data_IF_623230119633
#
_entry.id   IF_623230119633
#
_cell.length_a   1.000
_cell.length_b   1.000
_cell.length_c   1.000
_cell.angle_alpha   90.00
_cell.angle_beta   90.00
_cell.angle_gamma   90.00
#
_symmetry.space_group_name_H-M   'P 1'
#
loop_
_entity.id
_entity.type
_entity.pdbx_description
1 polymer ?
#
# COMPACT_ATOMS: atom_id res chain seq x y z
N UNK A 1 15.35 40.79 34.12
CA UNK A 1 14.62 40.17 33.19
C UNK A 1 14.27 38.54 33.14
N UNK A 2 12.60 38.77 32.83
CA UNK A 2 11.67 37.51 33.24
C UNK A 2 11.48 36.84 32.20
N UNK A 3 11.94 35.51 32.28
CA UNK A 3 11.72 34.82 31.67
C UNK A 3 10.23 33.96 31.52
N UNK A 4 9.39 34.51 30.45
CA UNK A 4 8.37 33.84 29.93
C UNK A 4 8.06 32.80 29.60
N UNK A 5 8.09 32.07 30.53
CA UNK A 5 7.72 30.75 30.11
C UNK A 5 6.50 30.02 29.69
N UNK A 6 6.25 30.51 28.69
CA UNK A 6 4.54 30.02 28.00
C UNK A 6 4.78 28.19 27.84
N UNK A 7 3.75 27.16 28.35
CA UNK A 7 4.33 25.92 28.35
C UNK A 7 3.31 25.44 26.71
N UNK A 8 4.31 25.49 25.85
CA UNK A 8 3.78 24.80 23.98
C UNK A 8 3.27 23.64 24.56
N UNK A 9 1.69 23.43 24.62
CA UNK A 9 0.91 22.78 24.83
C UNK A 9 0.61 22.58 22.93
N UNK A 10 1.51 22.24 22.40
CA UNK A 10 0.93 22.10 20.94
C UNK A 10 0.25 20.57 20.78
N UNK A 11 -1.14 20.23 21.34
CA UNK A 11 -1.31 19.15 20.68
C UNK A 11 -1.34 19.17 19.59
N UNK A 12 -0.56 18.56 18.47
CA UNK A 12 -0.84 17.61 17.17
C UNK A 12 -2.14 17.02 17.35
N UNK A 13 -3.47 17.84 16.90
CA UNK A 13 -4.12 17.52 16.84
C UNK A 13 -4.02 16.54 15.20
N UNK A 14 -3.99 15.03 15.22
CA UNK A 14 -3.84 14.52 13.97
C UNK A 14 -5.25 14.39 13.71
N UNK A 15 -5.77 14.60 12.71
CA UNK A 15 -7.40 14.91 12.02
C UNK A 15 -7.05 13.76 12.16
N UNK A 16 -8.14 13.21 12.62
CA UNK A 16 -9.64 11.78 12.94
C UNK A 16 -9.27 10.78 11.55
N UNK A 17 -8.87 10.01 11.12
CA UNK A 17 -9.01 9.52 9.67
C UNK A 17 -10.22 9.13 9.45
N UNK A 18 -10.97 10.14 8.40
CA UNK A 18 -12.31 9.54 8.02
C UNK A 18 -12.40 8.07 7.68
N UNK A 19 -13.17 7.54 8.32
CA UNK A 19 -13.15 5.86 8.33
C UNK A 19 -13.87 6.01 6.85
N UNK A 20 -13.48 6.58 5.57
CA UNK A 20 -13.32 5.94 4.08
C UNK A 20 -13.35 4.69 4.18
N UNK A 21 -14.25 4.11 3.93
CA UNK A 21 -14.67 2.07 4.08
C UNK A 21 -13.65 1.94 2.69
N UNK A 22 -12.37 1.56 2.45
CA UNK A 22 -12.21 1.57 0.79
C UNK A 22 -13.26 1.00 0.28
N UNK A 23 -12.92 1.32 -1.16
CA UNK A 23 -14.00 0.71 -2.39
C UNK A 23 -13.90 -0.80 -2.74
N UNK A 24 -15.24 -1.39 -2.34
CA UNK A 24 -15.05 -3.39 -2.74
C UNK A 24 -14.25 -3.58 -3.89
N UNK A 25 -13.34 -4.36 -3.64
CA UNK A 25 -12.30 -4.70 -5.20
C UNK A 25 -13.72 -5.45 -5.84
N UNK A 26 -12.89 -4.73 -7.09
CA UNK A 26 -14.19 -5.07 -8.48
C UNK A 26 -13.15 -6.41 -9.06
N UNK A 27 -13.70 -6.94 -9.77
CA UNK A 27 -13.53 -8.31 -10.57
C UNK A 27 -12.52 -7.72 -11.70
N UNK A 28 -12.38 -6.30 -12.28
CA UNK A 28 -11.60 -5.80 -12.90
C UNK A 28 -10.32 -5.92 -12.27
N UNK A 29 -10.14 -5.35 -10.97
CA UNK A 29 -9.08 -5.15 -10.39
C UNK A 29 -7.95 -6.34 -10.34
N UNK A 30 -9.36 -7.33 -9.85
CA UNK A 30 -8.67 -8.90 -9.72
C UNK A 30 -7.64 -9.30 -11.38
N UNK A 31 -8.42 -9.21 -12.23
CA UNK A 31 -8.01 -9.19 -13.68
C UNK A 31 -6.56 -8.35 -13.62
N UNK A 32 -6.85 -7.18 -13.97
CA UNK A 32 -5.93 -6.46 -13.92
C UNK A 32 -4.47 -6.61 -13.05
N UNK A 33 -4.56 -7.23 -11.68
CA UNK A 33 -3.39 -7.50 -10.60
C UNK A 33 -2.72 -9.00 -11.23
N UNK A 34 -3.80 -9.76 -11.24
CA UNK A 34 -3.44 -11.28 -12.14
C UNK A 34 -2.77 -11.64 -13.54
N UNK A 35 -2.80 -10.32 -14.07
CA UNK A 35 -2.37 -9.97 -15.68
C UNK A 35 -0.93 -9.58 -15.11
N UNK A 36 -0.68 -8.45 -14.91
CA UNK A 36 0.50 -8.00 -14.10
C UNK A 36 1.59 -9.20 -13.36
N UNK A 37 0.54 -9.96 -12.58
CA UNK A 37 1.76 -11.05 -12.12
C UNK A 37 2.32 -11.75 -13.06
N UNK A 38 1.29 -12.08 -14.18
CA UNK A 38 1.71 -13.07 -15.27
C UNK A 38 2.89 -12.46 -16.37
N UNK A 39 2.75 -10.69 -16.02
CA UNK A 39 3.48 -10.56 -16.83
C UNK A 39 5.11 -10.06 -16.25
N UNK A 40 5.11 -10.04 -14.51
CA UNK A 40 6.51 -10.10 -13.99
C UNK A 40 6.84 -11.57 -14.69
N UNK A 41 5.98 -12.47 -14.15
CA UNK A 41 6.47 -14.03 -14.26
C UNK A 41 7.31 -13.84 -15.98
N UNK A 42 7.01 -13.57 -17.09
CA UNK A 42 7.35 -13.65 -18.29
C UNK A 42 8.31 -12.48 -18.33
N UNK A 43 8.21 -11.42 -17.69
CA UNK A 43 9.70 -10.94 -17.80
C UNK A 43 11.01 -11.50 -16.90
N UNK A 44 10.36 -12.22 -15.46
CA UNK A 44 11.91 -12.93 -15.23
C UNK A 44 12.01 -14.27 -15.48
N UNK A 45 11.42 -14.86 -17.20
CA UNK A 45 11.62 -15.94 -17.60
C UNK A 45 11.29 -17.29 -16.32
N UNK A 46 9.97 -16.99 -15.42
CA UNK A 46 10.04 -17.99 -14.61
C UNK A 46 8.37 -18.56 -15.33
N UNK A 47 8.36 -19.81 -14.70
CA UNK A 47 7.46 -21.08 -15.18
C UNK A 47 5.99 -20.22 -14.49
N UNK A 48 4.99 -20.41 -15.28
CA UNK A 48 3.94 -19.76 -14.99
C UNK A 48 2.92 -20.93 -14.18
N UNK A 49 3.54 -21.56 -13.41
CA UNK A 49 2.85 -22.81 -12.24
C UNK A 49 1.78 -21.52 -11.36
N UNK A 50 0.89 -22.28 -11.04
CA UNK A 50 0.00 -21.63 -10.28
C UNK A 50 0.92 -20.88 -8.38
N UNK A 51 1.71 -21.51 -8.44
CA UNK A 51 2.73 -21.30 -7.30
C UNK A 51 3.20 -20.00 -7.59
N UNK A 52 3.83 -19.89 -8.43
CA UNK A 52 4.32 -18.41 -8.72
C UNK A 52 3.72 -17.56 -9.30
N UNK A 53 2.25 -17.85 -9.85
CA UNK A 53 1.49 -16.71 -10.38
C UNK A 53 0.67 -15.74 -8.80
N UNK A 54 0.71 -17.10 -7.85
CA UNK A 54 0.46 -16.73 -6.32
C UNK A 54 1.36 -15.59 -5.70
N UNK A 55 2.72 -16.22 -5.68
CA UNK A 55 3.69 -15.36 -5.01
C UNK A 55 3.77 -14.08 -6.01
N UNK A 56 3.79 -13.91 -7.13
CA UNK A 56 3.94 -12.83 -8.18
C UNK A 56 2.42 -11.75 -7.50
N UNK A 57 1.45 -12.41 -7.36
CA UNK A 57 0.27 -11.36 -6.95
C UNK A 57 0.63 -11.08 -5.63
N UNK A 58 1.12 -11.63 -4.72
CA UNK A 58 1.23 -11.29 -3.20
C UNK A 58 2.12 -10.32 -3.21
N UNK A 59 3.39 -10.18 -4.00
CA UNK A 59 4.34 -9.51 -4.41
C UNK A 59 4.11 -8.32 -5.19
N UNK A 60 3.18 -8.38 -6.12
CA UNK A 60 2.47 -6.78 -6.57
C UNK A 60 1.39 -6.04 -5.30
N UNK A 61 0.98 -6.73 -4.61
CA UNK A 61 -0.33 -6.31 -3.83
C UNK A 61 0.97 -5.73 -2.52
N UNK A 62 1.99 -6.22 -1.63
CA UNK A 62 2.71 -6.12 -1.33
C UNK A 62 3.37 -4.71 -1.37
N UNK A 63 4.00 -4.65 -2.59
CA UNK A 63 4.83 -3.80 -2.93
C UNK A 63 3.83 -1.95 -3.18
N UNK A 64 2.71 -2.31 -3.67
CA UNK A 64 2.26 -1.43 -3.70
C UNK A 64 1.41 -1.01 -2.11
N UNK A 65 1.05 -1.75 -1.46
CA UNK A 65 1.13 -1.43 0.00
C UNK A 65 1.94 -0.84 0.73
N UNK A 66 3.39 -1.30 0.54
CA UNK A 66 4.44 -0.53 1.22
C UNK A 66 4.64 1.05 0.47
N UNK A 67 4.43 1.33 -0.85
CA UNK A 67 4.20 2.41 -1.51
C UNK A 67 3.96 3.48 -0.57
N UNK A 68 2.62 3.04 0.49
CA UNK A 68 1.69 3.70 1.32
C UNK A 68 2.37 4.88 2.85
N UNK A 69 3.92 3.83 3.27
CA UNK A 69 4.30 4.18 3.92
C UNK A 69 5.37 5.21 3.75
N UNK A 70 6.14 5.28 2.37
CA UNK A 70 7.12 5.92 2.34
C UNK A 70 6.70 7.39 1.93
N UNK A 71 5.47 7.48 1.38
CA UNK A 71 4.91 9.24 1.24
C UNK A 71 4.27 9.93 2.68
N UNK A 72 4.22 9.37 3.37
CA UNK A 72 3.80 9.90 5.43
C UNK A 72 5.20 10.35 5.51
#
# INVERSE_FOLDING_TARGET
MSLNLQPLNHIVRLPKPKSERPPPITWGQVKAITYQAQQQLNQASLPQTPENLVAAVFSIITANSVAILEDM
#
